data_IF_162156830005
#
_entry.id   IF_162156830005
#
_cell.length_a   1.000
_cell.length_b   1.000
_cell.length_c   1.000
_cell.angle_alpha   90.00
_cell.angle_beta   90.00
_cell.angle_gamma   90.00
#
_symmetry.space_group_name_H-M   'P 1'
#
loop_
_entity.id
_entity.type
_entity.pdbx_description
1 polymer ?
#
# COMPACT_ATOMS: atom_id res chain seq x y z
N UNK A 1 21.44 -44.33 3.19
CA UNK A 1 21.57 -43.66 2.45
C UNK A 1 21.90 -42.53 2.21
N UNK A 2 22.61 -41.90 1.41
CA UNK A 2 23.10 -40.90 1.53
C UNK A 2 21.81 -39.55 1.26
N UNK A 3 21.59 -38.80 2.21
CA UNK A 3 20.85 -38.05 1.77
C UNK A 3 20.79 -36.95 0.59
N UNK A 4 20.04 -37.10 -0.55
CA UNK A 4 20.62 -36.44 -1.77
C UNK A 4 20.43 -35.29 -1.12
N UNK A 5 20.78 -34.42 -1.08
CA UNK A 5 20.88 -32.47 -0.59
C UNK A 5 20.13 -31.74 -1.77
N UNK A 6 19.17 -31.64 -1.72
CA UNK A 6 18.80 -30.64 -2.99
C UNK A 6 19.47 -29.54 -3.28
N UNK A 7 20.02 -29.21 -4.42
CA UNK A 7 20.62 -28.11 -4.64
C UNK A 7 20.27 -26.73 -5.10
N UNK A 8 20.02 -26.05 -3.97
CA UNK A 8 19.56 -24.66 -4.07
C UNK A 8 20.58 -23.85 -4.13
N UNK A 9 20.27 -22.80 -5.04
CA UNK A 9 21.16 -21.54 -4.77
C UNK A 9 21.32 -20.79 -3.43
N UNK A 10 19.74 -20.97 -2.99
CA UNK A 10 19.72 -19.89 -1.60
C UNK A 10 19.68 -20.91 -0.51
N UNK A 11 20.44 -22.12 -0.58
CA UNK A 11 20.66 -22.95 0.54
C UNK A 11 21.40 -22.23 1.71
N UNK A 12 22.30 -21.06 1.59
CA UNK A 12 23.52 -20.78 2.45
C UNK A 12 22.77 -19.01 2.91
N UNK A 13 21.74 -18.48 1.99
CA UNK A 13 21.18 -17.33 2.45
C UNK A 13 21.34 -17.23 3.97
N UNK A 14 22.02 -16.37 4.82
CA UNK A 14 22.01 -15.33 5.90
C UNK A 14 21.75 -14.20 6.10
N UNK A 15 21.38 -14.10 7.29
CA UNK A 15 20.74 -12.86 7.48
C UNK A 15 21.57 -12.19 8.24
N UNK A 16 21.89 -11.04 8.48
CA UNK A 16 23.00 -9.99 8.64
C UNK A 16 22.29 -9.13 9.85
N UNK A 17 22.29 -8.45 10.88
CA UNK A 17 21.68 -7.04 11.19
C UNK A 17 22.93 -6.01 11.07
N UNK A 18 22.70 -4.93 10.72
CA UNK A 18 23.35 -3.92 10.52
C UNK A 18 24.43 -3.47 11.88
N UNK A 19 25.12 -2.60 11.52
CA UNK A 19 25.78 -1.93 13.01
C UNK A 19 25.08 -1.28 13.41
N UNK A 20 24.78 -0.64 14.90
CA UNK A 20 24.08 0.37 15.44
C UNK A 20 23.85 1.60 14.85
N UNK A 21 25.08 2.16 14.23
CA UNK A 21 25.15 3.20 13.93
C UNK A 21 24.16 3.50 12.30
N UNK A 22 23.93 2.15 11.94
CA UNK A 22 23.36 2.31 10.42
C UNK A 22 21.72 1.97 10.90
N UNK A 23 21.35 1.97 12.29
CA UNK A 23 19.90 1.37 12.59
C UNK A 23 19.18 2.77 12.97
N UNK A 24 18.00 3.18 13.10
CA UNK A 24 17.36 4.11 13.53
C UNK A 24 16.91 3.87 15.23
N UNK A 25 17.28 4.90 16.13
CA UNK A 25 17.48 5.02 17.62
C UNK A 25 16.30 6.23 18.15
N UNK A 26 15.74 5.73 19.13
CA UNK A 26 14.84 6.70 19.86
C UNK A 26 13.24 6.90 19.59
N UNK A 27 13.04 6.17 18.37
CA UNK A 27 11.74 6.16 17.53
C UNK A 27 10.66 5.28 18.24
N UNK A 28 9.39 5.73 18.58
CA UNK A 28 8.15 5.47 19.75
C UNK A 28 7.20 4.72 18.19
N UNK A 29 7.94 3.20 18.47
CA UNK A 29 6.83 2.38 17.13
C UNK A 29 5.57 2.65 17.86
N UNK A 30 4.15 2.62 17.06
CA UNK A 30 2.87 2.35 17.72
C UNK A 30 2.68 1.04 18.29
N UNK A 31 1.98 1.21 19.55
CA UNK A 31 1.58 -0.15 19.96
C UNK A 31 0.28 -0.04 20.05
N UNK A 32 -0.78 -0.23 18.61
CA UNK A 32 -1.78 -0.59 18.24
C UNK A 32 -1.73 -2.17 18.00
N UNK A 33 -2.75 -2.51 18.40
CA UNK A 33 -3.48 -3.92 18.39
C UNK A 33 -3.86 -4.13 16.98
N UNK A 34 -2.50 -3.98 15.99
CA UNK A 34 -3.09 -4.39 14.21
C UNK A 34 -2.05 -4.65 13.84
N UNK A 35 -3.02 -6.04 13.19
CA UNK A 35 -1.80 -7.28 12.51
C UNK A 35 -0.98 -6.12 11.03
N UNK A 36 -0.65 -5.29 10.98
CA UNK A 36 -0.11 -4.72 9.69
C UNK A 36 1.29 -5.34 9.90
N UNK A 37 2.23 -4.56 8.81
CA UNK A 37 3.82 -4.42 8.96
C UNK A 37 4.23 -3.32 10.31
N UNK A 38 3.51 -2.33 9.91
CA UNK A 38 3.69 -0.96 10.69
C UNK A 38 5.11 0.26 10.10
N UNK A 39 5.32 -0.68 9.64
CA UNK A 39 7.10 -0.40 8.66
C UNK A 39 7.12 -0.24 6.91
N UNK A 40 7.03 0.87 6.27
CA UNK A 40 6.99 -0.15 4.90
C UNK A 40 8.21 1.18 4.46
N UNK A 41 9.18 0.47 3.55
CA UNK A 41 10.28 0.99 3.07
C UNK A 41 10.30 0.79 1.28
N UNK A 42 11.29 2.21 0.93
CA UNK A 42 11.06 2.07 -0.64
C UNK A 42 12.89 2.87 -0.97
N UNK A 43 13.76 2.64 -1.90
CA UNK A 43 14.92 3.15 -2.43
C UNK A 43 15.28 4.64 -1.54
N UNK A 44 14.41 5.56 -1.39
CA UNK A 44 14.67 6.66 -0.84
C UNK A 44 14.15 7.07 0.63
N UNK A 45 13.13 6.43 1.19
CA UNK A 45 13.00 6.26 2.60
C UNK A 45 12.26 5.05 3.21
N UNK A 46 12.32 5.34 4.43
CA UNK A 46 11.68 4.25 5.23
C UNK A 46 10.56 5.00 6.26
N UNK A 47 9.65 4.34 6.21
CA UNK A 47 8.47 4.98 7.01
C UNK A 47 7.57 3.61 8.35
N UNK A 48 7.38 4.72 8.96
CA UNK A 48 7.18 3.97 10.24
C UNK A 48 6.10 4.67 11.30
N UNK A 49 4.90 3.57 11.45
CA UNK A 49 3.63 4.14 12.30
C UNK A 49 4.16 4.24 13.49
N UNK A 50 4.13 5.80 14.39
CA UNK A 50 4.21 5.93 15.19
C UNK A 50 3.42 6.32 16.20
N UNK A 51 3.78 6.33 17.66
CA UNK A 51 2.78 6.76 18.56
C UNK A 51 2.53 8.69 18.52
N UNK A 52 1.31 8.57 18.40
CA UNK A 52 0.91 10.26 18.37
C UNK A 52 -0.46 10.56 19.71
N UNK A 53 0.64 11.62 20.37
CA UNK A 53 -0.56 12.45 21.67
C UNK A 53 -1.80 12.42 21.52
N UNK A 54 -2.20 12.12 20.25
CA UNK A 54 -3.63 12.91 19.66
C UNK A 54 -3.50 12.06 18.12
N UNK A 55 -5.00 12.10 17.62
CA UNK A 55 -4.80 11.56 15.96
C UNK A 55 -3.91 10.32 15.90
N UNK A 56 -3.65 10.49 14.60
CA UNK A 56 -2.61 9.32 14.17
C UNK A 56 -1.64 10.01 13.53
N UNK A 57 0.09 9.41 13.19
CA UNK A 57 1.08 9.92 13.08
C UNK A 57 1.84 8.77 12.44
N UNK A 58 2.40 9.19 11.75
CA UNK A 58 3.64 8.24 10.70
C UNK A 58 5.20 8.97 10.85
N UNK A 59 6.26 8.47 10.74
CA UNK A 59 7.51 9.12 10.73
C UNK A 59 8.10 8.56 9.46
N UNK A 60 8.50 9.61 8.35
CA UNK A 60 9.37 9.33 7.30
C UNK A 60 10.56 9.76 7.53
N UNK A 61 11.57 9.16 7.23
CA UNK A 61 13.13 9.30 7.32
C UNK A 61 13.83 8.91 5.98
N UNK A 62 14.52 9.84 5.16
CA UNK A 62 15.67 9.19 4.11
C UNK A 62 16.19 8.17 4.91
N UNK A 63 16.69 7.13 3.90
CA UNK A 63 17.21 5.94 4.14
C UNK A 63 19.14 6.57 4.66
N UNK A 64 19.74 7.77 4.60
CA UNK A 64 20.81 7.96 5.20
C UNK A 64 21.01 8.95 6.14
N UNK A 65 19.38 8.67 6.93
CA UNK A 65 19.38 9.40 8.03
C UNK A 65 19.68 8.29 9.46
N UNK A 66 20.20 7.54 9.24
CA UNK A 66 20.69 6.96 10.79
C UNK A 66 21.24 7.12 11.43
N UNK A 67 20.66 6.69 12.77
CA UNK A 67 21.51 6.69 14.24
C UNK A 67 20.19 7.36 15.31
N UNK A 68 20.58 8.39 15.80
CA UNK A 68 19.59 9.05 17.41
C UNK A 68 18.74 9.50 16.42
N UNK A 69 17.46 9.48 16.35
CA UNK A 69 16.40 10.46 15.80
C UNK A 69 16.25 11.25 17.14
N UNK A 70 15.37 12.85 16.67
CA UNK A 70 15.51 13.87 17.30
C UNK A 70 13.90 13.50 17.81
N UNK A 71 13.57 13.43 18.63
CA UNK A 71 12.00 13.64 19.27
C UNK A 71 11.20 14.23 18.99
N UNK A 72 11.37 15.53 18.68
CA UNK A 72 11.22 16.54 17.94
C UNK A 72 10.93 16.38 16.22
N UNK A 73 11.65 15.35 15.86
CA UNK A 73 11.96 15.56 14.26
C UNK A 73 10.17 15.46 13.77
N UNK A 74 10.09 15.97 12.32
CA UNK A 74 8.48 16.30 11.98
C UNK A 74 8.01 14.96 11.24
N UNK A 75 6.75 15.01 11.77
CA UNK A 75 5.64 13.22 11.33
C UNK A 75 4.95 13.59 9.94
N UNK A 76 4.35 13.34 9.84
CA UNK A 76 3.35 12.82 8.87
C UNK A 76 2.01 12.79 9.96
N UNK A 77 1.38 13.95 10.23
CA UNK A 77 0.26 14.20 10.89
C UNK A 77 -1.23 14.70 11.01
N UNK A 78 -1.74 14.42 9.91
CA UNK A 78 -3.58 14.64 9.68
C UNK A 78 -4.42 13.96 9.76
N UNK A 79 -4.47 12.36 10.45
CA UNK A 79 -5.30 11.85 10.15
C UNK A 79 -5.66 12.41 12.28
N UNK A 80 -7.12 12.25 12.29
CA UNK A 80 -7.98 12.03 13.21
C UNK A 80 -8.02 11.34 14.34
N UNK A 81 -7.42 9.73 13.88
CA UNK A 81 -7.31 8.45 14.12
C UNK A 81 -5.91 7.62 13.96
N UNK A 82 -5.43 7.09 14.65
CA UNK A 82 -4.46 6.03 14.83
C UNK A 82 -4.40 5.26 13.28
N UNK A 83 -3.34 6.13 12.74
CA UNK A 83 -2.38 5.05 11.99
C UNK A 83 -2.58 3.43 12.14
N UNK A 84 -3.00 2.81 10.89
CA UNK A 84 -3.07 1.13 10.66
C UNK A 84 -2.38 1.07 9.99
N UNK A 85 -2.25 1.29 8.59
CA UNK A 85 -1.15 0.90 7.30
C UNK A 85 -0.72 1.81 6.39
N UNK A 86 0.18 1.60 5.98
CA UNK A 86 1.13 2.52 5.30
C UNK A 86 1.88 1.67 4.16
N UNK A 87 1.80 2.78 2.99
CA UNK A 87 2.30 1.73 1.78
C UNK A 87 3.07 2.53 1.06
N UNK A 88 4.05 2.63 0.42
CA UNK A 88 4.86 3.26 -0.51
C UNK A 88 4.24 3.31 -2.39
N UNK A 89 3.58 4.07 -2.81
CA UNK A 89 3.74 3.73 -4.36
C UNK A 89 4.52 2.92 -4.81
N UNK A 90 4.27 1.60 -5.89
CA UNK A 90 5.30 1.37 -6.53
C UNK A 90 5.64 2.04 -7.66
N UNK A 91 5.49 2.92 -7.87
CA UNK A 91 5.55 3.90 -9.52
C UNK A 91 6.25 5.24 -9.06
N UNK A 92 6.16 5.45 -7.64
CA UNK A 92 6.68 6.99 -6.99
C UNK A 92 7.38 6.77 -6.01
N UNK A 93 8.73 6.83 -5.91
CA UNK A 93 8.98 7.08 -4.15
C UNK A 93 9.10 8.12 -3.51
N UNK A 94 8.17 9.27 -3.77
CA UNK A 94 8.00 10.09 -2.65
C UNK A 94 6.33 9.70 -2.50
N UNK A 95 5.52 9.18 -2.72
CA UNK A 95 4.35 9.06 -2.83
C UNK A 95 3.71 7.79 -1.64
N UNK A 96 3.48 8.08 -0.46
CA UNK A 96 2.63 7.42 0.56
C UNK A 96 1.01 7.37 0.78
N UNK A 97 0.70 6.49 1.05
CA UNK A 97 -1.08 6.20 1.34
C UNK A 97 -0.90 5.70 2.51
N UNK A 98 -1.62 6.14 3.35
CA UNK A 98 -2.19 5.66 4.79
C UNK A 98 -3.58 5.38 4.91
N UNK A 99 -3.46 4.38 5.68
CA UNK A 99 -5.07 3.77 6.39
C UNK A 99 -5.07 4.39 8.17
N UNK A 100 -6.12 5.02 8.18
CA UNK A 100 -6.58 4.96 9.65
C UNK A 100 -7.79 4.67 10.28
N UNK A 101 -7.91 4.88 11.87
CA UNK A 101 -9.31 4.86 12.31
C UNK A 101 -10.25 5.59 12.43
N UNK A 102 -9.91 6.67 11.28
CA UNK A 102 -10.40 7.66 11.19
C UNK A 102 -11.53 7.52 10.06
N UNK A 103 -11.36 6.42 9.54
CA UNK A 103 -12.20 5.68 8.22
C UNK A 103 -11.67 6.25 7.17
N UNK A 104 -10.44 7.29 6.94
CA UNK A 104 -10.14 7.94 5.65
C UNK A 104 -9.19 6.81 5.33
N UNK A 105 -8.21 7.12 3.55
CA UNK A 105 -7.23 7.03 3.29
C UNK A 105 -6.61 8.37 2.88
N UNK A 106 -5.89 8.73 3.63
CA UNK A 106 -4.84 9.37 2.81
C UNK A 106 -3.52 9.40 2.13
N UNK A 107 -3.46 10.13 1.02
CA UNK A 107 -1.76 10.26 0.26
C UNK A 107 -1.42 11.25 0.24
N UNK A 108 -0.06 11.00 0.54
CA UNK A 108 1.55 11.92 0.86
C UNK A 108 1.95 12.01 -0.12
N UNK A 109 2.98 13.69 -0.42
CA UNK A 109 3.64 13.83 -1.23
C UNK A 109 5.26 14.35 -0.24
N UNK A 110 5.65 13.17 -0.31
CA UNK A 110 7.47 13.63 0.62
C UNK A 110 7.89 14.15 0.11
N UNK A 111 8.56 15.25 0.54
CA UNK A 111 9.72 15.80 -0.12
C UNK A 111 11.08 15.02 -0.36
N UNK A 112 11.84 15.51 -1.44
CA UNK A 112 13.38 15.08 -2.00
C UNK A 112 13.96 14.19 -0.50
N UNK A 113 14.20 15.32 0.73
CA UNK A 113 15.42 15.28 1.36
C UNK A 113 14.25 15.20 2.84
N UNK A 114 13.31 14.24 2.66
CA UNK A 114 12.70 14.10 3.72
C UNK A 114 11.96 15.37 4.45
N UNK A 115 10.95 14.81 5.75
CA UNK A 115 10.36 16.10 6.35
C UNK A 115 11.12 17.20 6.96
N UNK A 116 11.13 18.30 6.64
CA UNK A 116 11.69 19.62 7.54
C UNK A 116 10.31 20.18 8.61
N UNK A 117 9.45 20.10 8.02
CA UNK A 117 8.34 20.68 9.23
C UNK A 117 7.46 19.35 9.07
N UNK A 118 6.76 19.31 10.46
CA UNK A 118 5.26 18.56 10.15
C UNK A 118 4.63 18.45 9.34
N UNK A 119 3.94 17.32 8.42
CA UNK A 119 2.80 17.44 7.22
C UNK A 119 1.54 16.71 7.90
N UNK A 120 0.97 18.14 7.50
CA UNK A 120 -1.01 17.48 8.24
C UNK A 120 -1.59 17.65 7.23
N UNK A 121 -1.26 18.00 5.92
CA UNK A 121 -2.18 18.21 4.65
C UNK A 121 -1.87 17.26 3.43
N UNK A 122 -2.36 16.39 3.36
CA UNK A 122 -2.64 15.05 2.34
C UNK A 122 -2.80 16.00 1.04
N UNK A 123 -2.18 14.97 -0.23
CA UNK A 123 -2.37 15.53 -1.76
C UNK A 123 -3.89 14.94 -2.13
N UNK A 124 -4.24 14.02 -1.29
CA UNK A 124 -5.43 13.21 -1.67
C UNK A 124 -5.76 12.81 -0.48
N UNK A 125 -7.80 12.77 0.04
CA UNK A 125 -8.05 12.00 0.57
C UNK A 125 -9.17 11.72 0.17
N UNK A 126 -9.22 10.23 0.32
CA UNK A 126 -10.37 9.08 -0.02
C UNK A 126 -11.36 8.90 0.88
N UNK A 127 -12.65 9.45 0.84
CA UNK A 127 -13.35 9.41 1.75
C UNK A 127 -14.41 8.18 1.09
N UNK A 128 -14.83 7.27 2.31
CA UNK A 128 -15.67 6.15 1.51
C UNK A 128 -16.34 4.73 2.47
N UNK A 129 -15.31 4.45 3.14
CA UNK A 129 -15.24 3.67 4.31
C UNK A 129 -16.04 4.06 5.67
N UNK A 130 -16.74 3.51 6.24
CA UNK A 130 -17.82 3.99 7.13
C UNK A 130 -16.73 3.02 8.34
N UNK A 131 -16.18 2.22 8.46
CA UNK A 131 -15.60 2.43 9.51
C UNK A 131 -13.76 2.54 9.17
N UNK A 132 -13.02 1.67 10.21
CA UNK A 132 -11.51 1.81 10.09
C UNK A 132 -10.73 1.34 9.04
N UNK A 133 -9.79 1.89 8.45
CA UNK A 133 -9.16 1.44 7.39
C UNK A 133 -7.93 1.02 7.87
N UNK A 134 -7.99 -0.30 7.61
CA UNK A 134 -6.78 -1.22 8.57
C UNK A 134 -5.44 -1.56 7.10
N UNK A 135 -6.14 -1.74 5.96
CA UNK A 135 -5.74 -2.34 4.54
C UNK A 135 -5.67 -1.30 3.43
N UNK A 136 -4.20 -1.27 3.06
CA UNK A 136 -4.24 -0.05 1.96
C UNK A 136 -2.95 -1.07 1.02
N UNK A 137 -3.68 -1.04 -0.12
CA UNK A 137 -2.59 -1.85 -0.89
C UNK A 137 -2.79 -1.29 -2.76
N UNK A 138 -1.51 -0.90 -3.17
CA UNK A 138 -1.15 0.10 -4.29
C UNK A 138 -1.32 -1.36 -5.50
N UNK A 139 -1.35 -0.56 -7.08
CA UNK A 139 -2.00 -1.77 -7.74
C UNK A 139 -0.49 -1.76 -8.22
N UNK A 140 0.41 -3.11 -8.44
CA UNK A 140 1.74 -3.12 -9.48
C UNK A 140 1.99 -2.46 -10.25
N UNK A 141 0.79 -2.48 -11.04
CA UNK A 141 1.12 -2.00 -12.84
C UNK A 141 0.41 -1.12 -13.03
N UNK A 142 -1.13 -0.64 -13.04
CA UNK A 142 -1.85 0.35 -13.22
C UNK A 142 -1.42 1.84 -12.22
N UNK A 143 -0.97 2.97 -13.23
CA UNK A 143 -0.56 4.49 -12.10
C UNK A 143 -1.95 4.66 -11.30
N UNK A 144 -1.47 5.50 -10.45
CA UNK A 144 -2.56 5.89 -9.82
C UNK A 144 -3.60 5.15 -9.02
N UNK A 145 -3.44 3.59 -9.01
CA UNK A 145 -5.14 2.47 -8.52
C UNK A 145 -4.53 2.35 -7.44
N UNK A 146 -5.32 2.51 -6.18
CA UNK A 146 -4.88 2.02 -4.99
C UNK A 146 -6.26 1.63 -4.43
N UNK A 147 -6.03 0.44 -3.98
CA UNK A 147 -7.41 -0.42 -3.23
C UNK A 147 -7.14 -0.30 -1.45
N UNK A 148 -7.85 -0.26 -0.68
CA UNK A 148 -8.13 -0.09 0.49
C UNK A 148 -9.38 -1.00 1.08
N UNK A 149 -9.45 -1.68 2.49
CA UNK A 149 -10.25 -2.41 2.88
C UNK A 149 -10.21 -1.99 3.84
N UNK A 150 -11.34 -2.08 4.95
CA UNK A 150 -12.15 -1.51 6.22
C UNK A 150 -12.66 -2.48 6.78
N UNK A 151 -13.08 -2.37 8.15
CA UNK A 151 -14.01 -2.85 9.19
C UNK A 151 -15.38 -3.14 8.86
N UNK A 152 -15.71 -2.03 7.50
CA UNK A 152 -17.37 -2.20 7.35
C UNK A 152 -16.85 -3.51 6.38
N UNK A 153 -16.19 -4.31 6.07
CA UNK A 153 -15.36 -5.11 4.99
C UNK A 153 -15.93 -5.24 3.84
N UNK A 154 -15.70 -3.47 3.37
CA UNK A 154 -15.74 -3.61 1.98
C UNK A 154 -14.25 -3.58 1.31
N UNK A 155 -13.91 -3.38 0.30
CA UNK A 155 -12.82 -3.39 -0.63
C UNK A 155 -13.56 -2.32 -1.81
N UNK A 156 -12.59 -1.44 -1.51
CA UNK A 156 -12.89 0.24 -2.57
C UNK A 156 -11.66 0.43 -3.73
N UNK A 157 -11.40 0.47 -4.60
CA UNK A 157 -10.72 0.55 -5.27
C UNK A 157 -10.76 1.78 -5.99
N UNK A 158 -9.95 2.40 -5.96
CA UNK A 158 -10.03 4.23 -6.05
C UNK A 158 -8.88 4.86 -7.34
N UNK A 159 -9.31 5.44 -7.90
CA UNK A 159 -8.24 6.51 -8.68
C UNK A 159 -7.59 7.83 -7.93
N UNK A 160 -6.23 7.66 -7.51
CA UNK A 160 -5.85 8.52 -6.49
C UNK A 160 -6.00 9.48 -7.73
N UNK A 161 -5.30 9.98 -8.87
CA UNK A 161 -5.52 11.05 -9.44
C UNK A 161 -5.99 11.89 -9.32
N UNK A 162 -7.66 11.10 -9.26
CA UNK A 162 -8.99 11.94 -9.25
C UNK A 162 -9.59 11.88 -7.92
N UNK A 163 -9.11 11.38 -6.81
CA UNK A 163 -9.49 10.77 -5.91
C UNK A 163 -11.12 10.20 -5.73
N UNK A 164 -11.48 9.85 -6.78
CA UNK A 164 -12.57 8.90 -6.87
C UNK A 164 -12.62 7.62 -6.49
N UNK A 165 -13.55 6.82 -5.74
CA UNK A 165 -14.07 5.74 -5.74
C UNK A 165 -14.58 4.94 -7.16
N UNK A 166 -13.99 4.08 -7.90
CA UNK A 166 -13.92 3.62 -9.17
C UNK A 166 -14.99 2.52 -8.76
N UNK A 167 -14.44 1.28 -8.00
CA UNK A 167 -15.15 0.45 -7.78
C UNK A 167 -15.35 0.14 -6.42
N UNK A 168 -16.45 -0.24 -5.80
CA UNK A 168 -16.90 -0.63 -4.68
C UNK A 168 -17.46 -2.12 -4.60
N UNK A 169 -16.69 -3.28 -3.60
CA UNK A 169 -17.14 -4.52 -3.58
C UNK A 169 -17.88 -4.43 -2.21
N UNK A 170 -19.02 -4.41 -2.34
CA UNK A 170 -19.72 -4.65 -1.19
C UNK A 170 -20.25 -6.08 -1.25
N UNK A 171 -20.65 -6.38 0.12
CA UNK A 171 -21.43 -7.79 0.62
C UNK A 171 -20.33 -8.94 -0.03
N UNK A 172 -18.92 -9.09 -0.53
CA UNK A 172 -18.71 -10.17 -1.07
C UNK A 172 -17.80 -10.60 0.53
N UNK A 173 -17.72 -9.89 1.17
CA UNK A 173 -17.01 -10.04 2.63
C UNK A 173 -18.19 -10.38 3.80
N UNK A 174 -18.45 -11.40 4.44
CA UNK A 174 -19.58 -11.22 5.45
C UNK A 174 -18.89 -10.85 6.81
N UNK A 175 -17.53 -10.93 7.17
CA UNK A 175 -16.60 -10.42 8.51
C UNK A 175 -16.00 -9.96 8.00
N UNK A 176 -14.65 -9.62 8.86
CA UNK A 176 -13.49 -8.39 8.77
C UNK A 176 -12.69 -9.45 7.72
N UNK A 177 -12.29 -8.70 7.05
CA UNK A 177 -10.96 -8.73 6.28
C UNK A 177 -9.56 -8.85 6.85
N UNK A 178 -8.89 -10.05 6.23
CA UNK A 178 -7.74 -9.70 7.61
C UNK A 178 -6.54 -9.67 6.75
N UNK A 179 -6.80 -9.63 5.12
CA UNK A 179 -5.38 -9.20 4.22
C UNK A 179 -6.10 -9.02 2.86
N UNK A 180 -5.88 -8.47 1.96
CA UNK A 180 -5.83 -8.11 0.33
C UNK A 180 -4.52 -8.25 -0.23
N UNK A 181 -4.40 -8.78 -1.21
CA UNK A 181 -3.47 -8.55 -1.72
C UNK A 181 -3.49 -8.84 -3.83
N UNK A 182 -2.93 -7.97 -4.78
CA UNK A 182 -2.71 -7.60 -5.82
C UNK A 182 -1.96 -9.51 -6.12
N UNK A 183 -2.33 -9.48 -7.57
CA UNK A 183 -1.54 -10.71 -8.50
C UNK A 183 -0.80 -9.94 -9.11
N UNK A 184 0.51 -10.53 -9.38
CA UNK A 184 1.08 -9.66 -10.48
C UNK A 184 0.96 -8.76 -11.06
N UNK A 185 0.05 -8.61 -12.24
CA UNK A 185 -0.27 -8.18 -13.15
C UNK A 185 -1.46 -7.38 -12.85
N UNK A 186 -2.19 -7.65 -11.50
CA UNK A 186 -2.65 -6.61 -10.88
C UNK A 186 -4.56 -7.02 -11.34
N UNK A 187 -4.50 -7.77 -11.91
CA UNK A 187 -5.97 -8.13 -13.30
C UNK A 187 -7.12 -8.94 -11.56
N UNK A 188 -6.28 -9.85 -10.62
CA UNK A 188 -7.31 -10.20 -9.81
C UNK A 188 -6.38 -10.02 -8.18
N UNK A 189 -7.34 -9.94 -7.31
CA UNK A 189 -7.10 -10.01 -5.77
C UNK A 189 -7.26 -11.54 -5.17
N UNK A 190 -6.48 -11.30 -3.95
CA UNK A 190 -6.32 -12.18 -2.82
C UNK A 190 -7.15 -11.52 -1.83
N UNK A 191 -8.08 -12.40 -1.18
CA UNK A 191 -8.56 -11.72 -0.02
C UNK A 191 -8.36 -13.13 1.37
N UNK A 192 -8.84 -12.81 2.57
CA UNK A 192 -8.34 -13.68 3.74
C UNK A 192 -9.46 -13.00 4.61
N UNK A 193 -10.71 -13.87 5.28
CA UNK A 193 -11.61 -13.55 6.16
C UNK A 193 -11.68 -14.03 7.33
N UNK A 194 -12.71 -13.59 8.40
CA UNK A 194 -12.81 -13.79 9.45
C UNK A 194 -13.70 -15.08 9.66
N UNK A 195 -14.66 -15.26 8.32
CA UNK A 195 -14.83 -16.37 8.04
C UNK A 195 -14.13 -17.66 7.73
N UNK A 196 -13.12 -17.35 7.77
CA UNK A 196 -12.00 -18.53 7.33
C UNK A 196 -12.40 -19.02 5.95
N UNK A 197 -12.36 -17.69 5.16
CA UNK A 197 -12.71 -18.24 3.71
C UNK A 197 -11.26 -17.14 2.99
N UNK A 198 -10.87 -17.60 2.19
CA UNK A 198 -10.05 -17.43 1.26
C UNK A 198 -10.25 -17.30 -0.43
N UNK A 199 -10.33 -15.73 -0.63
CA UNK A 199 -11.18 -15.69 -2.31
C UNK A 199 -10.58 -15.14 -3.06
N UNK A 200 -10.27 -15.95 -4.14
CA UNK A 200 -9.95 -14.93 -5.71
C UNK A 200 -11.07 -14.29 -6.36
N UNK A 201 -10.66 -12.83 -6.36
CA UNK A 201 -11.57 -11.88 -7.16
C UNK A 201 -11.28 -11.08 -8.24
N UNK A 202 -12.05 -11.36 -9.27
CA UNK A 202 -11.78 -10.25 -10.28
C UNK A 202 -12.60 -9.11 -9.86
N UNK A 203 -11.35 -7.77 -9.52
CA UNK A 203 -12.18 -6.75 -9.15
C UNK A 203 -13.52 -5.91 -9.97
N UNK A 204 -13.09 -5.96 -11.32
CA UNK A 204 -13.47 -5.45 -12.56
C UNK A 204 -14.53 -5.83 -12.78
N UNK A 205 -15.17 -7.11 -12.47
CA UNK A 205 -16.07 -7.87 -12.56
C UNK A 205 -16.84 -8.09 -11.53
N UNK A 206 -16.74 -7.90 -10.42
CA UNK A 206 -17.12 -7.88 -9.06
C UNK A 206 -17.69 -9.00 -9.23
N UNK A 207 -16.44 -10.11 -9.25
CA UNK A 207 -16.85 -11.73 -9.37
C UNK A 207 -16.35 -12.60 -8.37
N UNK A 208 -16.29 -13.03 -7.63
CA UNK A 208 -15.66 -14.79 -6.93
C UNK A 208 -15.57 -15.87 -7.78
N UNK A 209 -13.85 -15.50 -8.61
CA UNK A 209 -13.45 -16.44 -9.16
C UNK A 209 -12.56 -18.05 -8.75
N UNK A 210 -12.46 -17.72 -7.56
CA UNK A 210 -12.04 -19.48 -6.46
C UNK A 210 -12.57 -18.78 -5.36
N UNK A 211 -12.97 -19.99 -4.48
CA UNK A 211 -13.17 -20.13 -2.86
C UNK A 211 -12.52 -21.13 -1.89
N UNK A 212 -11.83 -20.79 -1.26
CA UNK A 212 -11.77 -21.85 -0.29
C UNK A 212 -12.07 -21.61 1.22
N UNK A 213 -13.46 -22.31 1.53
CA UNK A 213 -13.95 -21.99 3.14
C UNK A 213 -13.14 -22.85 4.06
N UNK A 214 -12.85 -22.65 5.28
CA UNK A 214 -11.94 -23.24 6.16
C UNK A 214 -10.34 -23.65 5.64
N UNK A 215 -10.16 -22.33 4.99
CA UNK A 215 -8.29 -23.07 4.03
C UNK A 215 -7.37 -22.73 5.57
N UNK A 216 -7.84 -22.58 6.75
CA UNK A 216 -7.10 -23.12 7.70
C UNK A 216 -8.00 -23.10 8.77
N UNK A 217 -8.01 -23.98 9.83
CA UNK A 217 -9.26 -24.89 10.85
C UNK A 217 -9.17 -23.35 12.16
N UNK A 218 -8.34 -23.04 12.60
CA UNK A 218 -8.10 -22.25 13.20
C UNK A 218 -9.16 -20.96 13.29
N UNK A 219 -8.95 -20.14 14.61
CA UNK A 219 -9.62 -19.40 14.41
C UNK A 219 -9.04 -18.09 14.67
N UNK A 220 -7.87 -17.89 14.36
CA UNK A 220 -7.09 -16.65 14.16
C UNK A 220 -6.60 -16.18 12.82
N UNK A 221 -6.29 -15.09 12.77
CA UNK A 221 -5.85 -14.34 11.71
C UNK A 221 -5.06 -14.94 11.00
N UNK A 222 -5.72 -15.02 9.10
CA UNK A 222 -4.87 -15.53 8.25
C UNK A 222 -4.47 -14.50 7.19
N UNK A 223 -3.11 -14.86 6.36
CA UNK A 223 -3.13 -13.82 5.48
C UNK A 223 -2.80 -14.86 3.93
N UNK A 224 -3.23 -14.19 2.86
CA UNK A 224 -3.06 -14.83 1.83
C UNK A 224 -2.49 -13.78 0.83
N UNK A 225 -1.25 -14.61 -0.23
CA UNK A 225 -0.50 -13.47 -1.07
C UNK A 225 -0.26 -14.30 -2.55
N UNK A 226 -0.50 -13.46 -3.51
CA UNK A 226 -0.42 -14.19 -4.70
C UNK A 226 1.56 -14.55 -5.01
N UNK A 227 1.82 -15.47 -5.52
CA UNK A 227 2.90 -16.06 -6.01
C UNK A 227 2.95 -15.59 -6.99
N UNK A 228 4.14 -15.80 -7.85
CA UNK A 228 4.90 -15.60 -9.52
C UNK A 228 3.92 -15.69 -10.79
N UNK A 229 3.47 -17.24 -10.21
CA UNK A 229 3.12 -18.05 -10.88
C UNK A 229 1.28 -18.01 -11.14
N UNK A 230 1.04 -17.75 -10.08
CA UNK A 230 -0.32 -17.04 -9.72
C UNK A 230 -1.12 -18.04 -8.88
N UNK A 231 -0.39 -18.88 -7.64
CA UNK A 231 -1.14 -20.02 -7.17
C UNK A 231 -0.92 -19.23 -6.06
N UNK A 232 -1.55 -19.38 -4.68
CA UNK A 232 -2.06 -18.65 -3.96
C UNK A 232 -1.29 -19.22 -2.31
N UNK A 233 -0.58 -18.06 -1.94
CA UNK A 233 -0.08 -19.03 -0.51
C UNK A 233 -0.37 -18.68 0.91
N UNK A 234 -1.11 -19.09 1.66
CA UNK A 234 -1.49 -18.80 2.83
C UNK A 234 -0.83 -18.60 4.13
N UNK A 235 -0.79 -17.63 5.16
CA UNK A 235 -0.43 -18.55 6.30
C UNK A 235 -1.58 -18.53 7.74
N UNK A 236 -1.65 -18.96 8.65
CA UNK A 236 -2.97 -19.14 8.85
C UNK A 236 -2.44 -20.23 10.48
N UNK A 237 -3.51 -20.45 11.13
CA UNK A 237 -3.75 -21.65 12.51
C UNK A 237 -4.24 -22.97 12.16
N UNK A 238 -4.19 -23.98 12.64
CA UNK A 238 -4.49 -25.48 12.65
C UNK A 238 -5.69 -24.85 14.13
N UNK A 239 -6.39 -26.79 13.56
CA UNK A 239 -7.31 -26.58 15.12
C UNK A 239 -6.54 -26.36 16.41
N UNK A 240 -5.61 -27.22 16.79
CA UNK A 240 -5.04 -27.05 17.87
C UNK A 240 -3.91 -25.59 17.51
N UNK A 241 -4.14 -24.40 17.17
CA UNK A 241 -3.18 -23.24 17.51
C UNK A 241 -2.20 -23.74 16.73
N UNK A 242 -1.58 -24.74 15.96
CA UNK A 242 -0.48 -24.57 15.34
C UNK A 242 -0.37 -23.33 14.13
N UNK A 243 1.05 -22.56 13.75
CA UNK A 243 1.09 -21.92 12.87
C UNK A 243 1.09 -22.63 11.79
N UNK A 244 0.28 -22.40 10.35
CA UNK A 244 0.34 -23.25 9.50
C UNK A 244 0.72 -22.23 7.87
N UNK A 245 1.55 -23.30 7.01
CA UNK A 245 1.84 -22.64 5.61
C UNK A 245 1.21 -23.58 4.52
N UNK A 246 -0.01 -22.89 3.69
CA UNK A 246 -0.05 -23.40 2.61
C UNK A 246 -0.31 -23.03 1.31
N UNK A 247 0.00 -23.68 0.48
CA UNK A 247 -0.19 -23.59 -0.91
C UNK A 247 -1.17 -24.18 -1.71
N UNK A 248 -1.78 -22.98 -2.19
CA UNK A 248 -3.28 -23.07 -2.74
C UNK A 248 -3.31 -22.69 -4.48
N UNK A 249 -4.18 -23.75 -5.53
CA UNK A 249 -3.87 -23.23 -6.90
C UNK A 249 -5.38 -22.78 -6.70
N UNK A 250 -5.61 -21.72 -7.16
CA UNK A 250 -7.08 -20.69 -7.63
C UNK A 250 -7.87 -21.70 -8.56
N UNK A 251 -7.27 -22.38 -9.31
CA UNK A 251 -7.89 -23.31 -10.48
C UNK A 251 -8.67 -24.41 -9.77
N UNK A 252 -8.37 -24.90 -8.67
CA UNK A 252 -8.50 -26.01 -7.72
C UNK A 252 -8.08 -25.75 -6.45
N UNK A 253 -9.35 -24.90 -5.70
CA UNK A 253 -9.54 -24.69 -4.54
C UNK A 253 -9.96 -25.92 -3.45
N UNK A 254 -9.98 -27.05 -3.87
CA UNK A 254 -10.39 -27.97 -3.04
C UNK A 254 -9.43 -28.58 -2.42
N UNK A 255 -8.46 -28.90 -2.18
CA UNK A 255 -7.37 -29.50 -1.47
C UNK A 255 -6.02 -28.34 -1.73
N UNK A 256 -5.26 -28.12 -0.71
CA UNK A 256 -3.90 -27.53 -0.82
C UNK A 256 -3.06 -28.27 -1.49
N UNK A 257 -1.90 -27.95 -2.44
CA UNK A 257 -0.81 -28.76 -3.02
C UNK A 257 0.08 -28.75 -1.84
N UNK A 258 0.33 -28.37 -0.62
CA UNK A 258 0.61 -28.96 -0.06
C UNK A 258 0.26 -27.97 1.69
N UNK A 259 0.40 -28.24 3.07
CA UNK A 259 0.63 -28.02 3.85
C UNK A 259 1.51 -28.11 5.12
N UNK A 260 2.09 -27.11 5.58
CA UNK A 260 3.46 -27.21 6.10
C UNK A 260 3.02 -26.70 7.69
N UNK A 261 3.30 -27.51 8.84
CA UNK A 261 3.04 -27.36 10.28
C UNK A 261 3.83 -26.52 10.94
N UNK A 262 4.22 -25.44 11.60
CA UNK A 262 5.28 -25.02 12.06
C UNK A 262 5.87 -25.00 13.78
N UNK A 263 4.84 -24.26 14.26
CA UNK A 263 5.12 -23.92 15.52
C UNK A 263 3.88 -23.09 16.43
N UNK A 264 3.72 -23.85 17.56
CA UNK A 264 2.59 -22.89 18.45
C UNK A 264 2.39 -21.52 18.96
N UNK A 265 3.37 -21.03 18.27
CA UNK A 265 3.00 -19.24 18.81
C UNK A 265 1.64 -18.66 18.06
N UNK A 266 1.91 -17.64 18.79
CA UNK A 266 0.37 -16.41 19.21
C UNK A 266 0.39 -15.40 17.92
N UNK A 267 1.71 -15.52 17.02
CA UNK A 267 1.53 -14.09 16.30
C UNK A 267 1.29 -14.89 15.09
N UNK A 268 0.24 -13.55 14.04
CA UNK A 268 0.20 -13.78 12.88
C UNK A 268 1.41 -13.95 11.99
N UNK A 269 1.79 -14.75 11.12
CA UNK A 269 2.68 -14.53 10.17
C UNK A 269 2.43 -13.64 8.90
N UNK A 270 3.18 -12.96 8.59
CA UNK A 270 3.22 -12.04 7.48
C UNK A 270 4.23 -12.40 6.70
N UNK A 271 3.44 -13.04 5.40
CA UNK A 271 4.19 -13.70 4.23
C UNK A 271 5.07 -12.25 3.17
N UNK A 272 6.48 -12.31 3.77
CA UNK A 272 6.91 -11.36 2.20
C UNK A 272 7.42 -12.29 1.14
N UNK A 273 6.96 -12.49 0.30
CA UNK A 273 6.93 -12.94 -1.34
C UNK A 273 8.48 -12.24 -2.10
N UNK A 274 9.29 -12.99 -2.44
CA UNK A 274 9.88 -12.13 -3.89
C UNK A 274 9.81 -13.54 -4.92
N UNK A 275 9.37 -12.33 -5.96
CA UNK A 275 8.95 -13.52 -7.26
C UNK A 275 10.25 -13.58 -7.85
N UNK A 276 11.02 -12.50 -7.84
CA UNK A 276 12.14 -12.78 -8.34
C UNK A 276 13.66 -14.23 -8.23
N UNK A 277 13.10 -14.48 -6.93
CA UNK A 277 13.89 -15.31 -6.62
C UNK A 277 12.85 -16.69 -5.74
N UNK A 278 11.47 -16.19 -6.07
CA UNK A 278 10.86 -17.42 -5.64
C UNK A 278 11.00 -17.78 -4.22
N UNK A 279 11.42 -16.93 -3.38
CA UNK A 279 11.91 -17.08 -1.85
C UNK A 279 10.70 -16.40 -0.81
N UNK A 280 10.01 -16.82 0.09
CA UNK A 280 8.64 -16.68 0.89
C UNK A 280 10.03 -16.16 1.95
N UNK A 281 9.73 -15.53 2.64
CA UNK A 281 9.80 -15.00 4.07
C UNK A 281 8.93 -14.76 5.32
N UNK A 282 8.92 -15.23 6.12
CA UNK A 282 7.56 -15.43 7.02
C UNK A 282 7.89 -14.54 8.83
N UNK A 283 7.70 -13.78 9.00
CA UNK A 283 7.70 -13.20 10.26
C UNK A 283 6.34 -12.52 10.80
N UNK A 284 6.00 -12.99 12.43
CA UNK A 284 5.29 -12.62 12.92
C UNK A 284 5.43 -11.47 13.78
N UNK A 285 4.16 -10.68 14.34
CA UNK A 285 4.67 -9.86 15.51
C UNK A 285 4.74 -10.92 16.99
N UNK A 286 5.81 -10.47 17.58
CA UNK A 286 6.07 -11.03 18.74
C UNK A 286 7.30 -12.08 18.70
N UNK A 287 7.33 -12.61 17.66
CA UNK A 287 8.69 -13.32 17.17
C UNK A 287 9.78 -12.68 16.79
N UNK A 288 11.06 -13.51 17.62
CA UNK A 288 12.82 -13.36 17.52
C UNK A 288 12.91 -13.42 16.21
N UNK A 289 12.37 -14.24 15.19
CA UNK A 289 13.04 -15.35 14.09
C UNK A 289 12.63 -14.50 12.56
N UNK A 290 12.76 -14.51 11.71
CA UNK A 290 12.54 -14.73 10.86
C UNK A 290 13.14 -15.85 9.96
N UNK A 291 11.88 -16.61 9.13
CA UNK A 291 12.03 -18.33 8.56
C UNK A 291 12.00 -17.49 6.87
N UNK A 292 12.59 -18.74 6.31
CA UNK A 292 12.30 -18.28 4.97
C UNK A 292 11.94 -19.72 4.33
N UNK A 293 12.10 -19.81 3.23
CA UNK A 293 11.59 -20.94 2.33
C UNK A 293 11.17 -20.78 0.66
N UNK A 294 12.13 -21.75 -0.06
CA UNK A 294 11.75 -21.62 -1.42
C UNK A 294 10.84 -22.41 -1.97
N UNK A 295 10.28 -21.83 -3.24
CA UNK A 295 8.93 -21.86 -3.31
C UNK A 295 9.25 -22.66 -5.22
N UNK A 296 9.15 -24.02 -5.37
CA UNK A 296 9.68 -24.62 -6.45
C UNK A 296 8.82 -25.47 -6.76
N UNK A 297 8.28 -26.16 -7.94
CA UNK A 297 7.60 -27.29 -9.10
C UNK A 297 7.52 -28.63 -8.39
N UNK A 298 8.83 -28.62 -7.90
CA UNK A 298 9.32 -29.51 -7.19
C UNK A 298 9.11 -30.06 -6.15
N UNK A 299 7.57 -31.61 -5.55
CA UNK A 299 7.65 -31.92 -3.95
C UNK A 299 8.62 -31.98 -2.91
N UNK A 300 7.87 -31.70 -1.81
CA UNK A 300 7.19 -31.11 -1.37
C UNK A 300 6.89 -29.42 -1.95
N UNK A 301 7.49 -28.93 -3.04
CA UNK A 301 7.13 -27.64 -3.35
C UNK A 301 7.37 -26.51 -2.70
N UNK A 302 7.33 -26.27 -0.94
CA UNK A 302 7.40 -25.36 -0.54
C UNK A 302 8.61 -26.00 0.46
N UNK A 303 9.97 -25.60 0.35
CA UNK A 303 11.13 -26.13 0.94
C UNK A 303 12.12 -25.01 2.06
N UNK A 304 11.98 -25.68 3.39
CA UNK A 304 12.55 -24.72 4.08
C UNK A 304 14.14 -24.54 4.02
N UNK A 305 14.49 -23.24 4.16
CA UNK A 305 15.83 -22.96 3.82
C UNK A 305 16.63 -22.81 4.94
N UNK A 306 16.29 -21.94 5.59
CA UNK A 306 17.28 -21.51 7.30
C UNK A 306 16.19 -20.61 7.31
N UNK A 307 16.45 -20.05 9.52
CA UNK A 307 15.98 -19.14 9.89
C UNK A 307 17.19 -18.23 10.76
N UNK A 308 16.80 -16.83 10.32
CA UNK A 308 17.24 -15.77 11.09
C UNK A 308 16.88 -15.75 12.00
N UNK A 309 17.77 -15.75 13.49
CA UNK A 309 16.65 -15.87 15.07
C UNK A 309 17.93 -14.46 15.40
N UNK A 310 17.21 -14.09 16.43
CA UNK A 310 18.01 -12.46 17.29
C UNK A 310 16.97 -12.78 18.46
N UNK A 311 17.65 -11.71 19.50
CA UNK A 311 17.21 -12.12 20.81
C UNK A 311 16.09 -11.29 21.49
N UNK A 312 16.10 -10.16 20.55
CA UNK A 312 14.89 -9.13 20.61
C UNK A 312 13.48 -9.78 19.75
N UNK A 313 12.40 -9.77 20.28
CA UNK A 313 11.05 -9.51 19.46
C UNK A 313 11.10 -8.60 18.71
N UNK A 314 10.19 -8.91 17.57
CA UNK A 314 9.72 -7.93 16.65
C UNK A 314 8.59 -7.25 16.82
N UNK A 315 8.08 -5.93 17.18
CA UNK A 315 7.16 -5.24 16.95
C UNK A 315 6.29 -5.18 15.25
N UNK A 316 6.85 -4.68 14.10
CA UNK A 316 6.66 -4.98 13.14
C UNK A 316 7.76 -5.34 12.07
N UNK A 317 7.48 -4.89 10.80
CA UNK A 317 8.53 -5.28 10.18
C UNK A 317 8.66 -4.56 8.67
N UNK A 318 9.25 -4.15 8.20
CA UNK A 318 9.61 -3.09 6.22
C UNK A 318 10.57 -4.39 5.93
N UNK A 319 10.28 -4.64 4.19
CA UNK A 319 10.61 -5.20 3.94
C UNK A 319 11.01 -4.08 2.57
N UNK A 320 12.31 -3.91 2.51
CA UNK A 320 12.89 -3.24 0.55
C UNK A 320 12.53 -3.62 -0.69
N UNK A 321 11.98 -2.87 -1.59
CA UNK A 321 11.89 -3.64 -2.47
C UNK A 321 13.22 -3.49 -3.39
N UNK A 322 13.10 -4.37 -4.50
CA UNK A 322 14.57 -4.50 -5.30
C UNK A 322 15.95 -3.83 -5.75
N UNK A 323 14.97 -2.69 -6.00
CA UNK A 323 15.84 -1.13 -6.73
C UNK A 323 16.48 -0.71 -5.59
N UNK A 324 16.19 -0.80 -4.47
CA UNK A 324 16.84 -0.71 -3.10
C UNK A 324 17.68 -1.09 -2.49
N UNK A 325 18.10 -2.66 -3.23
CA UNK A 325 18.90 -3.63 -2.34
C UNK A 325 20.74 -3.37 -3.17
N UNK A 326 21.27 -3.50 -2.14
CA UNK A 326 22.99 -3.48 -2.64
C UNK A 326 23.42 -4.89 -3.61
N UNK A 327 23.21 -4.83 -4.83
CA UNK A 327 23.72 -5.73 -6.37
C UNK A 327 24.97 -6.59 -5.52
N UNK A 328 25.64 -5.54 -5.50
CA UNK A 328 27.38 -5.62 -5.53
C UNK A 328 27.31 -6.17 -4.47
N UNK A 329 26.99 -6.60 -3.42
CA UNK A 329 26.72 -7.47 -2.08
C UNK A 329 26.14 -8.30 -2.01
N UNK A 330 25.79 -9.14 -2.95
CA UNK A 330 24.47 -9.99 -3.13
C UNK A 330 23.20 -10.09 -1.93
N UNK A 331 23.26 -8.94 -1.76
CA UNK A 331 21.65 -8.69 -1.14
C UNK A 331 20.73 -8.94 -2.16
N UNK A 332 19.91 -10.02 -1.40
CA UNK A 332 18.32 -10.61 -1.81
C UNK A 332 17.33 -9.90 -1.36
N UNK A 333 17.80 -9.58 0.04
CA UNK A 333 16.18 -8.72 0.91
C UNK A 333 17.01 -8.05 1.46
N UNK A 334 16.04 -7.05 1.93
CA UNK A 334 16.30 -6.44 3.79
C UNK A 334 15.21 -5.85 3.89
N UNK A 335 15.38 -6.17 5.78
CA UNK A 335 14.12 -6.30 6.44
C UNK A 335 14.65 -4.75 7.39
N UNK A 336 13.05 -4.59 7.44
CA UNK A 336 13.79 -3.31 8.46
C UNK A 336 12.97 -3.35 9.86
N UNK A 337 13.15 -4.04 10.85
CA UNK A 337 12.95 -4.82 11.51
C UNK A 337 12.52 -3.67 12.68
N UNK A 338 11.16 -3.51 13.21
CA UNK A 338 10.58 -2.58 14.58
C UNK A 338 11.14 -3.61 15.20
N UNK A 339 11.87 -2.94 16.82
CA UNK A 339 11.53 -3.20 18.02
C UNK A 339 10.81 -2.01 19.14
N UNK A 340 10.92 -2.08 20.10
CA UNK A 340 10.07 -1.15 20.74
C UNK A 340 10.31 0.44 20.64
N UNK A 341 11.78 0.86 20.71
CA UNK A 341 12.11 1.79 20.43
C UNK A 341 12.99 1.88 19.21
N UNK A 342 13.63 1.23 18.10
CA UNK A 342 14.63 1.28 17.04
C UNK A 342 14.02 0.37 15.59
N UNK A 343 14.26 1.06 15.11
CA UNK A 343 14.25 0.09 13.70
C UNK A 343 16.20 -0.56 13.01
N UNK A 344 15.54 -1.63 13.31
CA UNK A 344 17.00 -2.33 12.74
C UNK A 344 16.69 -2.98 11.08
N UNK A 345 17.84 -2.62 10.43
CA UNK A 345 18.16 -2.98 8.77
C UNK A 345 18.51 -4.69 9.04
N UNK A 346 17.86 -5.92 8.77
CA UNK A 346 19.22 -7.32 8.28
C UNK A 346 19.09 -7.65 6.92
N UNK A 347 20.01 -7.54 6.76
CA UNK A 347 20.40 -7.70 4.98
C UNK A 347 20.64 -9.09 5.11
N UNK A 348 19.73 -9.72 4.17
CA UNK A 348 19.77 -11.41 3.56
C UNK A 348 21.01 -10.98 2.22
N UNK A 349 22.09 -11.91 2.59
CA UNK A 349 23.29 -12.23 1.64
C UNK A 349 22.57 -13.68 0.85
N UNK A 350 23.05 -13.76 -0.24
CA UNK A 350 23.83 -15.11 -0.68
C UNK A 350 25.03 -15.00 -0.56
N UNK A 351 25.83 -15.93 0.21
CA UNK A 351 27.36 -16.20 -0.02
C UNK A 351 27.91 -16.42 -1.59
N UNK A 352 28.44 -15.28 -2.38
CA UNK A 352 29.04 -15.63 -3.48
C UNK A 352 30.56 -14.77 -3.50
N UNK A 353 31.63 -15.39 -3.58
CA UNK A 353 32.81 -14.68 -3.98
C UNK A 353 33.22 -14.28 -5.38
N UNK A 354 32.52 -13.20 -5.45
CA UNK A 354 32.60 -12.85 -7.10
C UNK A 354 32.49 -11.43 -7.12
N UNK A 355 33.21 -10.18 -7.66
CA UNK A 355 32.98 -8.95 -8.02
C UNK A 355 32.01 -8.90 -8.95
N UNK A 356 30.93 -9.91 -10.16
CA UNK A 356 30.43 -9.93 -10.80
C UNK A 356 29.45 -9.66 -10.50
N UNK A 357 28.38 -9.21 -11.64
CA UNK A 357 27.28 -8.98 -11.57
C UNK A 357 26.62 -10.36 -11.65
N UNK A 358 25.78 -10.79 -10.69
CA UNK A 358 25.10 -12.17 -10.71
C UNK A 358 23.83 -12.22 -11.24
N UNK A 359 23.86 -12.29 -12.28
CA UNK A 359 22.82 -12.39 -13.38
C UNK A 359 21.92 -13.24 -12.84
N UNK A 360 21.90 -14.65 -12.37
CA UNK A 360 21.45 -15.63 -12.17
C UNK A 360 20.59 -15.28 -10.77
N UNK A 361 20.90 -14.06 -9.53
CA UNK A 361 20.05 -13.94 -8.50
C UNK A 361 19.26 -12.71 -8.87
N UNK A 362 20.00 -12.01 -9.75
CA UNK A 362 19.20 -10.72 -9.71
C UNK A 362 18.51 -10.82 -11.59
N UNK A 363 17.09 -11.73 -12.16
CA UNK A 363 16.96 -11.57 -13.02
C UNK A 363 15.78 -9.88 -13.90
N UNK A 364 15.69 -9.61 -14.32
CA UNK A 364 14.96 -8.13 -14.80
C UNK A 364 13.62 -8.49 -13.99
N UNK A 365 13.60 -7.41 -12.94
CA UNK A 365 12.40 -6.72 -11.85
C UNK A 365 11.75 -5.74 -12.57
N UNK A 366 10.37 -5.55 -11.38
CA UNK A 366 9.72 -4.80 -11.36
C UNK A 366 10.42 -3.22 -11.57
N UNK A 367 10.00 -2.35 -12.47
CA UNK A 367 10.12 -1.00 -12.29
C UNK A 367 9.64 0.04 -11.93
N UNK A 368 9.65 1.23 -11.62
CA UNK A 368 8.97 2.10 -11.25
C UNK A 368 7.67 2.59 -12.52
N UNK A 369 7.66 1.90 -13.34
CA UNK A 369 7.08 2.73 -14.35
C UNK A 369 5.82 1.99 -14.84
N UNK A 370 4.59 2.36 -14.60
CA UNK A 370 3.96 1.55 -14.57
C UNK A 370 2.80 1.45 -16.11
N UNK A 371 2.87 -0.22 -16.46
CA UNK A 371 2.40 -0.45 -17.72
C UNK A 371 0.86 -0.09 -18.25
N UNK A 372 0.99 0.47 -17.38
CA UNK A 372 -1.03 0.98 -17.79
C UNK A 372 -1.58 2.24 -16.99
N UNK A 373 -2.14 3.27 -18.12
CA UNK A 373 -3.09 4.32 -17.01
C UNK A 373 -4.02 3.78 -16.38
N UNK A 374 -4.25 4.63 -15.17
CA UNK A 374 -5.67 4.15 -13.95
C UNK A 374 -6.70 3.28 -15.19
N UNK A 375 -7.14 4.62 -16.11
CA UNK A 375 -8.27 4.64 -17.14
C UNK A 375 -7.96 3.20 -18.21
N UNK A 376 -6.78 3.36 -18.47
CA UNK A 376 -6.73 1.59 -19.24
C UNK A 376 -7.49 0.47 -18.89
N UNK A 377 -6.74 0.20 -17.24
CA UNK A 377 -6.81 -0.82 -16.35
C UNK A 377 -8.68 -0.87 -15.99
N UNK A 378 -9.21 0.07 -16.02
CA UNK A 378 -11.07 -0.19 -15.16
C UNK A 378 -11.63 -0.02 -16.55
N UNK A 379 -11.10 0.20 -17.79
CA UNK A 379 -11.68 -0.30 -19.15
C UNK A 379 -11.70 -1.74 -19.15
N UNK A 380 -10.63 -2.50 -18.65
CA UNK A 380 -10.32 -3.41 -18.84
C UNK A 380 -8.87 -4.29 -19.17
N UNK A 381 -7.97 -3.36 -19.39
CA UNK A 381 -6.71 -3.73 -20.28
C UNK A 381 -6.04 -4.37 -18.74
N UNK A 382 -4.89 -5.33 -19.36
CA UNK A 382 -4.17 -6.44 -18.50
C UNK A 382 -2.94 -5.60 -19.11
N UNK A 383 -1.85 -5.47 -18.07
CA UNK A 383 -0.36 -5.59 -18.75
C UNK A 383 0.45 -5.81 -17.33
N UNK A 384 1.82 -6.42 -17.90
CA UNK A 384 2.05 -7.07 -16.89
C UNK A 384 3.10 -6.12 -16.10
N UNK A 385 3.87 -5.92 -15.27
CA UNK A 385 4.75 -4.84 -14.42
C UNK A 385 5.99 -4.55 -15.72
N UNK A 386 6.26 -3.56 -15.95
CA UNK A 386 7.44 -3.02 -16.72
C UNK A 386 8.95 -3.47 -16.41
N UNK A 387 9.29 -4.54 -16.61
CA UNK A 387 10.72 -4.98 -16.20
C UNK A 387 12.12 -4.00 -16.07
N UNK A 388 13.22 -3.54 -15.45
CA UNK A 388 13.80 -3.64 -15.33
C UNK A 388 15.32 -4.23 -15.06
N UNK A 389 16.32 -4.07 -15.83
CA UNK A 389 17.64 -4.52 -15.09
C UNK A 389 18.63 -4.15 -13.76
N UNK A 390 18.68 -4.42 -13.24
CA UNK A 390 19.58 -4.23 -11.91
C UNK A 390 21.39 -3.49 -12.27
N UNK A 391 21.74 -4.20 -12.87
CA UNK A 391 23.12 -4.80 -13.47
C UNK A 391 23.93 -3.41 -12.89
N UNK A 392 23.37 -2.42 -13.03
CA UNK A 392 24.50 -1.07 -13.32
C UNK A 392 23.98 0.11 -11.84
N UNK A 393 23.28 -1.35 -11.08
CA UNK A 393 22.84 -0.53 -10.20
C UNK A 393 21.73 0.23 -10.31
N UNK A 394 20.59 0.70 -9.46
CA UNK A 394 19.10 1.67 -9.43
C UNK A 394 19.70 3.30 -9.78
N UNK A 395 19.36 3.20 -10.92
CA UNK A 395 18.91 4.98 -11.07
C UNK A 395 18.10 5.57 -10.73
N UNK A 396 17.21 6.60 -10.00
CA UNK A 396 15.93 6.74 -9.58
C UNK A 396 15.61 7.64 -11.00
N UNK A 397 14.58 7.45 -12.16
CA UNK A 397 13.77 8.02 -13.18
C UNK A 397 13.76 9.41 -12.54
N UNK A 398 13.37 10.04 -13.22
CA UNK A 398 13.01 11.31 -12.74
C UNK A 398 11.44 11.15 -12.53
N UNK A 399 10.63 11.20 -11.01
CA UNK A 399 9.82 11.17 -10.57
C UNK A 399 8.69 11.87 -11.70
N UNK A 400 7.36 11.06 -12.27
CA UNK A 400 6.62 12.36 -12.94
C UNK A 400 5.80 13.04 -11.63
N UNK A 401 5.49 14.31 -12.13
CA UNK A 401 4.86 15.11 -11.53
C UNK A 401 3.34 14.60 -10.88
N UNK A 402 3.37 14.14 -10.06
CA UNK A 402 2.04 13.48 -8.99
C UNK A 402 0.85 15.54 -8.56
N UNK A 403 0.53 14.91 -9.70
CA UNK A 403 -0.90 16.14 -9.50
C UNK A 403 -1.76 15.37 -8.57
N UNK A 404 -3.24 15.38 -8.42
CA UNK A 404 -4.43 15.52 -7.41
C UNK A 404 -5.34 16.35 -8.40
N UNK A 405 -6.10 16.12 -9.37
CA UNK A 405 -7.44 16.66 -9.97
C UNK A 405 -8.64 16.33 -9.66
N UNK A 406 -9.03 16.94 -8.87
CA UNK A 406 -10.98 17.07 -8.19
C UNK A 406 -11.60 17.03 -9.00
N UNK A 407 -12.20 16.22 -10.07
CA UNK A 407 -13.32 16.57 -10.97
C UNK A 407 -14.62 17.58 -10.03
N UNK A 408 -14.83 18.78 -10.53
CA UNK A 408 -15.90 19.48 -9.79
C UNK A 408 -16.96 18.91 -10.59
N UNK A 409 -18.00 18.62 -9.62
CA UNK A 409 -19.21 17.41 -10.06
C UNK A 409 -19.96 18.80 -11.07
N UNK A 410 -19.94 19.89 -11.27
CA UNK A 410 -21.01 21.13 -12.82
C UNK A 410 -19.60 20.96 -14.13
N UNK A 411 -18.54 20.05 -14.21
CA UNK A 411 -17.86 20.02 -14.86
C UNK A 411 -18.53 18.18 -15.78
N UNK A 412 -18.95 17.42 -15.61
CA UNK A 412 -20.14 16.20 -15.77
C UNK A 412 -21.03 16.35 -16.70
N UNK A 413 -21.74 17.88 -16.55
CA UNK A 413 -22.46 18.09 -17.66
C UNK A 413 -22.56 18.96 -19.00
N UNK A 414 -20.99 19.08 -19.31
CA UNK A 414 -20.88 19.42 -20.76
C UNK A 414 -20.28 18.61 -22.12
N UNK A 415 -20.13 17.16 -21.30
CA UNK A 415 -19.46 16.51 -22.81
C UNK A 415 -20.49 14.98 -22.90
N UNK A 416 -21.45 15.54 -22.60
CA UNK A 416 -22.50 14.33 -24.09
C UNK A 416 -23.59 15.53 -24.42
N UNK A 417 -23.25 16.04 -25.57
CA UNK A 417 -23.86 15.81 -26.77
C UNK A 417 -23.25 16.45 -27.99
N UNK A 418 -23.15 14.90 -28.49
CA UNK A 418 -22.97 15.08 -30.38
C UNK A 418 -23.30 13.62 -30.22
N UNK A 419 -24.45 13.76 -31.93
CA UNK A 419 -24.63 12.59 -32.51
C UNK A 419 -25.82 12.08 -31.91
N UNK A 420 -27.39 11.95 -33.00
CA UNK A 420 -27.99 11.34 -33.68
C UNK A 420 -29.66 11.32 -32.35
N UNK A 421 -30.30 11.80 -33.08
CA UNK A 421 -32.04 12.37 -33.34
C UNK A 421 -32.99 11.17 -32.92
N UNK A 422 -33.94 11.33 -32.53
CA UNK A 422 -35.13 10.82 -33.03
C UNK A 422 -36.22 10.78 -32.16
N UNK A 423 -36.80 11.54 -31.58
CA UNK A 423 -38.68 11.16 -31.41
C UNK A 423 -39.59 11.45 -29.96
N UNK A 424 -39.63 12.50 -29.32
CA UNK A 424 -40.63 13.01 -28.20
C UNK A 424 -40.34 13.02 -27.16
N UNK A 425 -42.19 13.22 -26.62
CA UNK A 425 -42.43 14.34 -26.22
C UNK A 425 -41.78 15.57 -25.35
N UNK A 426 -42.30 16.78 -25.38
CA UNK A 426 -42.49 18.27 -24.28
C UNK A 426 -43.06 17.82 -23.59
N UNK A 427 -43.29 18.51 -22.04
CA UNK A 427 -43.59 19.19 -21.31
C UNK A 427 -43.47 20.07 -20.19
N UNK A 428 -43.93 21.10 -20.69
CA UNK A 428 -43.42 22.55 -19.06
C UNK A 428 -42.40 22.97 -18.94
N UNK A 429 -41.23 23.51 -19.52
CA UNK A 429 -40.23 24.85 -19.01
C UNK A 429 -40.75 25.70 -18.60
N UNK A 430 -41.48 26.00 -18.70
CA UNK A 430 -42.21 28.19 -18.33
C UNK A 430 -41.96 28.65 -16.59
N UNK A 431 -41.80 27.78 -16.04
CA UNK A 431 -41.60 28.00 -14.44
C UNK A 431 -39.87 28.08 -14.45
N UNK A 432 -38.76 27.01 -14.71
CA UNK A 432 -37.23 27.25 -14.61
C UNK A 432 -36.65 28.69 -15.47
N UNK A 433 -37.32 29.21 -16.35
CA UNK A 433 -37.00 30.59 -17.38
C UNK A 433 -37.66 31.76 -16.18
N UNK A 434 -38.40 32.07 -15.72
CA UNK A 434 -38.88 32.95 -14.86
C UNK A 434 -38.12 33.13 -13.91
N UNK A 435 -37.45 31.82 -13.06
CA UNK A 435 -36.86 32.03 -12.02
C UNK A 435 -35.88 32.29 -12.35
N UNK A 436 -35.16 32.40 -13.32
CA UNK A 436 -33.35 32.51 -13.72
C UNK A 436 -33.17 34.04 -14.39
N UNK A 437 -34.60 34.23 -14.84
CA UNK A 437 -34.48 35.68 -15.07
C UNK A 437 -34.36 36.59 -13.38
N UNK A 438 -34.90 36.07 -12.71
CA UNK A 438 -34.98 36.93 -11.59
C UNK A 438 -33.94 36.57 -10.54
N UNK A 439 -33.30 35.52 -10.80
CA UNK A 439 -31.71 35.42 -10.18
C UNK A 439 -30.74 36.30 -11.00
N UNK A 440 -31.05 36.47 -12.23
CA UNK A 440 -30.08 37.64 -12.49
C UNK A 440 -30.19 38.75 -12.37
N UNK A 441 -31.51 39.04 -12.54
CA UNK A 441 -31.53 40.31 -12.06
C UNK A 441 -31.02 41.08 -10.04
N UNK A 442 -31.32 39.93 -9.84
CA UNK A 442 -31.00 40.04 -8.36
C UNK A 442 -29.27 40.23 -8.34
N UNK A 443 -28.60 39.45 -9.00
CA UNK A 443 -27.06 38.96 -9.35
C UNK A 443 -26.74 40.31 -9.62
N UNK A 444 -27.30 41.26 -10.74
CA UNK A 444 -27.05 42.64 -11.20
C UNK A 444 -27.29 43.86 -10.03
N UNK A 445 -28.64 43.94 -9.88
CA UNK A 445 -28.63 44.87 -8.67
C UNK A 445 -27.73 44.66 -7.33
N UNK A 446 -27.18 43.27 -7.08
CA UNK A 446 -26.01 43.18 -5.60
C UNK A 446 -24.93 43.93 -6.34
N UNK A 447 -24.59 43.73 -7.34
CA UNK A 447 -23.19 44.43 -8.31
C UNK A 447 -22.75 45.48 -8.62
N UNK A 448 -23.97 46.43 -8.59
CA UNK A 448 -24.20 47.85 -8.75
C UNK A 448 -24.37 48.44 -7.53
N UNK A 449 -25.13 47.64 -6.31
CA UNK A 449 -24.71 48.17 -4.90
C UNK A 449 -23.40 48.23 -4.37
N UNK A 450 -22.61 46.99 -4.78
CA UNK A 450 -21.05 46.85 -4.41
C UNK A 450 -20.19 47.82 -4.94
N UNK A 451 -20.67 48.18 -6.43
CA UNK A 451 -19.96 49.47 -6.84
C UNK A 451 -20.19 50.76 -6.50
N UNK A 452 -21.28 51.20 -5.93
CA UNK A 452 -21.75 51.82 -5.20
C UNK A 452 -21.06 52.38 -4.02
N UNK A 453 -21.02 50.89 -3.39
CA UNK A 453 -20.30 50.98 -1.61
C UNK A 453 -18.71 51.06 -1.80
N UNK A 454 -17.76 50.59 -2.93
CA UNK A 454 -16.79 50.81 -3.40
C UNK A 454 -16.31 52.58 -3.57
N UNK A 455 -16.68 53.03 -4.48
CA UNK A 455 -17.07 54.87 -4.15
C UNK A 455 -17.05 55.37 -3.28
N UNK A 456 -18.33 55.01 -2.34
CA UNK A 456 -18.26 55.24 -1.35
C UNK A 456 -16.77 55.13 -0.15
N UNK A 457 -16.67 53.87 0.00
CA UNK A 457 -15.22 53.60 0.47
C UNK A 457 -14.28 53.88 0.17
N UNK A 458 -14.08 54.55 -1.16
CA UNK A 458 -12.63 55.40 -1.65
C UNK A 458 -12.74 56.95 -1.25
N UNK A 459 -13.99 57.65 -1.32
CA UNK A 459 -14.32 59.12 -1.12
C UNK A 459 -14.07 59.33 0.64
N UNK A 460 -14.58 57.72 1.61
CA UNK A 460 -14.50 58.17 2.87
C UNK A 460 -12.58 58.12 3.26
N UNK A 461 -12.31 57.37 2.21
CA UNK A 461 -10.78 57.01 2.50
C UNK A 461 -10.06 58.57 1.95
N UNK A 462 -10.49 59.19 1.09
CA UNK A 462 -10.07 60.56 0.65
C UNK A 462 -9.82 61.50 1.56
N UNK A 463 -11.57 61.64 1.87
CA UNK A 463 -11.86 62.23 3.61
C UNK A 463 -10.93 61.99 4.77
N UNK A 464 -11.11 60.72 4.77
CA UNK A 464 -10.03 60.79 6.63
C UNK A 464 -8.44 60.77 6.12
N UNK A 465 -8.00 61.28 4.80
CA UNK A 465 -6.43 61.53 4.32
C UNK A 465 -6.17 63.08 4.32
N UNK A 466 -7.39 64.26 4.46
CA UNK A 466 -7.66 65.21 4.45
C UNK A 466 -7.85 65.78 6.06
N UNK A 467 -8.25 65.00 6.81
CA UNK A 467 -8.18 65.01 8.22
C UNK A 467 -6.97 64.71 9.23
N UNK A 468 -6.02 64.49 8.28
CA UNK A 468 -4.44 63.79 8.59
C UNK A 468 -3.53 64.43 9.00
N UNK A 469 -3.68 66.11 9.04
CA UNK A 469 -2.34 67.46 9.15
C UNK A 469 -2.76 67.92 10.08
#
# INVERSE_FOLDING_TARGET
MKRVVRCSKFRHVFGQPVKNDQCYDDIRVSRVTWDSALCTVNPKFVAIIVEASGGGAFLVLPLHKSGRIDKAYPTVCGHKGPVLDIEWCPHNDQVIASGSEDCTVMVWLIPENGLVTPMAEPVGVLEGHSKRVGIVAWHPTAHNVLLSAGCDNQIIIWNVGTCEAMITLEDMHPDIIYSACWNRNGSLIVTSCKDKAVRVIDPRKETIIAEKEKAHEGARPMRAIFLADGNVLTTGFSRMSERQLALWNPSNMEEAITVHEMDTSNGVLLPFYDADTNVVYLCGKGDSSIRYFEITDECPYVHYLNTFGSKEPQRGMGYMPKRGLDVNKCEIARFYKLHERKCEPIVMTVPRKSDLFQDDLYPDTAGPEPALEAEEWFDGKNGDPILISLKNGYVPVKNREFKVVKKNILDSKVTKNSENSKKKPELTNSKSEAKLEEILKEIKSLKDLVSSQEKRIITLEEQMSKIAI
#
